data_IF_824681966968
#
_entry.id   IF_824681966968
#
_cell.length_a   1.000
_cell.length_b   1.000
_cell.length_c   1.000
_cell.angle_alpha   90.00
_cell.angle_beta   90.00
_cell.angle_gamma   90.00
#
_symmetry.space_group_name_H-M   'P 1'
#
loop_
_entity.id
_entity.type
_entity.pdbx_description
1 polymer ?
#
# COMPACT_ATOMS: atom_id res chain seq x y z
N UNK A 1 -15.70 -5.28 11.31
CA UNK A 1 -15.28 -5.06 9.88
C UNK A 1 -14.90 -4.41 9.54
N UNK A 2 -14.61 -2.92 10.00
CA UNK A 2 -13.61 -1.24 9.82
C UNK A 2 -12.51 -1.60 10.39
N UNK A 3 -12.27 -1.97 11.74
CA UNK A 3 -11.35 -2.70 12.49
C UNK A 3 -10.13 -3.64 11.65
N UNK A 4 -11.14 -4.29 10.53
CA UNK A 4 -10.02 -5.04 9.78
C UNK A 4 -9.60 -4.58 8.46
N UNK A 5 -10.24 -3.18 8.07
CA UNK A 5 -9.64 -2.51 6.58
C UNK A 5 -8.35 -1.88 7.77
N UNK A 6 -8.37 -1.64 8.82
CA UNK A 6 -7.60 -0.91 9.53
C UNK A 6 -6.24 -1.44 10.03
N UNK A 7 -6.25 -2.82 10.52
CA UNK A 7 -4.91 -3.73 10.26
C UNK A 7 -4.64 -4.07 9.16
N UNK A 8 -5.48 -4.59 8.30
CA UNK A 8 -4.82 -4.64 6.82
C UNK A 8 -4.20 -4.13 5.81
N UNK A 9 -4.88 -2.69 6.51
CA UNK A 9 -4.21 -1.28 5.49
C UNK A 9 -2.54 -1.20 6.27
N UNK A 10 -2.44 -0.92 8.07
CA UNK A 10 -1.26 -0.53 8.24
C UNK A 10 -0.31 -2.33 8.27
N UNK A 11 -0.63 -3.15 8.16
CA UNK A 11 -0.15 -4.48 7.55
C UNK A 11 0.87 -4.13 6.29
N UNK A 12 0.22 -3.68 5.24
CA UNK A 12 0.23 -3.39 4.13
C UNK A 12 1.74 -2.54 3.76
N UNK A 13 1.22 -1.53 4.51
CA UNK A 13 1.89 -0.32 4.94
C UNK A 13 3.46 -1.05 5.36
N UNK A 14 2.98 -1.38 6.83
CA UNK A 14 4.29 -1.82 7.68
C UNK A 14 5.18 -2.80 6.62
N UNK A 15 4.51 -3.89 5.75
CA UNK A 15 5.23 -4.29 5.02
C UNK A 15 6.07 -4.09 4.04
N UNK A 16 5.59 -2.67 3.06
CA UNK A 16 6.17 -1.67 2.41
C UNK A 16 7.31 -1.26 2.79
N UNK A 17 7.56 -0.93 3.61
CA UNK A 17 8.07 -0.14 4.57
C UNK A 17 9.33 -1.46 4.66
N UNK A 18 9.03 -2.66 4.97
CA UNK A 18 10.27 -3.38 5.50
C UNK A 18 10.65 -4.08 4.01
N UNK A 19 9.72 -4.38 3.29
CA UNK A 19 10.64 -4.38 1.67
C UNK A 19 11.39 -3.57 1.41
N UNK A 20 11.04 -2.09 1.41
CA UNK A 20 11.67 -1.13 1.09
C UNK A 20 13.01 -1.02 2.35
N UNK A 21 13.19 -1.72 3.65
CA UNK A 21 14.21 -1.23 4.05
C UNK A 21 15.21 -2.59 3.54
N UNK A 22 14.77 -3.92 3.71
CA UNK A 22 15.37 -4.60 3.19
C UNK A 22 15.82 -4.69 1.74
N UNK A 23 15.46 -4.07 0.56
CA UNK A 23 15.68 -4.19 -0.83
C UNK A 23 16.67 -3.02 -0.44
N UNK A 24 16.72 -1.48 -0.22
CA UNK A 24 17.19 -0.39 -0.34
C UNK A 24 19.09 -1.03 -0.15
N UNK A 25 19.57 -0.20 -0.75
CA UNK A 25 21.19 -0.75 -0.61
C UNK A 25 22.30 -0.52 -2.05
N UNK A 26 23.39 -0.68 -2.05
CA UNK A 26 24.11 -0.39 -2.85
C UNK A 26 23.77 -1.17 -3.73
N UNK A 27 23.46 -1.98 -3.60
CA UNK A 27 23.44 -3.53 -4.42
C UNK A 27 21.77 -3.76 -5.15
N UNK A 28 21.22 -2.84 -5.24
CA UNK A 28 19.90 -2.59 -5.59
C UNK A 28 19.32 -3.48 -7.00
N UNK A 29 18.96 -4.40 -6.87
CA UNK A 29 19.01 -5.19 -8.13
C UNK A 29 17.84 -5.27 -8.60
N UNK A 30 17.92 -4.79 -9.89
CA UNK A 30 16.13 -4.60 -10.56
C UNK A 30 15.19 -5.88 -10.17
N UNK A 31 15.48 -6.95 -10.03
CA UNK A 31 14.40 -7.70 -9.46
C UNK A 31 13.65 -7.16 -8.26
N UNK A 32 14.58 -6.65 -7.29
CA UNK A 32 13.85 -5.80 -5.92
C UNK A 32 13.21 -5.15 -6.20
N UNK A 33 13.51 -4.32 -7.12
CA UNK A 33 12.61 -3.18 -7.22
C UNK A 33 11.41 -3.34 -7.91
N UNK A 34 11.46 -4.45 -8.86
CA UNK A 34 10.29 -4.49 -9.46
C UNK A 34 9.28 -5.68 -8.35
N UNK A 35 10.13 -6.27 -7.43
CA UNK A 35 8.90 -6.90 -6.71
C UNK A 35 8.75 -5.89 -5.51
N UNK A 36 9.28 -4.74 -5.06
CA UNK A 36 8.69 -4.04 -4.17
C UNK A 36 7.59 -2.86 -5.25
N UNK A 37 8.00 -2.48 -6.18
CA UNK A 37 6.85 -2.27 -7.26
C UNK A 37 5.64 -2.63 -7.35
N UNK A 38 5.49 -3.85 -7.78
CA UNK A 38 4.47 -4.62 -7.47
C UNK A 38 3.40 -5.20 -6.27
N UNK A 39 4.08 -4.97 -5.22
CA UNK A 39 3.72 -5.03 -4.27
C UNK A 39 3.22 -3.78 -3.75
N UNK A 40 3.71 -2.36 -4.08
CA UNK A 40 2.62 -0.99 -3.70
C UNK A 40 1.70 -1.03 -4.78
N UNK A 41 2.02 -1.21 -6.15
CA UNK A 41 0.95 -1.31 -6.80
C UNK A 41 -0.17 -2.10 -6.35
N UNK A 42 -0.14 -3.55 -6.45
CA UNK A 42 -1.13 -4.40 -5.86
C UNK A 42 -1.92 -3.34 -4.48
N UNK A 43 -1.75 -2.77 -3.57
CA UNK A 43 -1.94 -2.45 -2.29
C UNK A 43 -2.71 -0.75 -2.94
N UNK A 44 -1.80 0.10 -4.03
CA UNK A 44 -2.56 0.93 -4.79
C UNK A 44 -3.84 0.80 -5.64
N UNK A 45 -3.89 -0.27 -5.82
CA UNK A 45 -4.97 -1.14 -6.62
C UNK A 45 -6.39 -1.37 -5.71
N UNK A 46 -5.83 -1.97 -5.01
CA UNK A 46 -6.92 -2.15 -3.60
C UNK A 46 -7.19 -1.23 -3.19
N UNK A 47 -6.86 0.22 -2.80
CA UNK A 47 -7.52 0.95 -2.15
C UNK A 47 -8.39 2.05 -3.12
N UNK A 48 -7.15 2.38 -4.64
CA UNK A 48 -8.68 3.04 -5.57
C UNK A 48 -9.67 2.27 -5.76
N UNK A 49 -9.59 0.76 -5.83
CA UNK A 49 -10.80 0.50 -6.30
C UNK A 49 -12.26 0.23 -4.86
N UNK A 50 -11.43 0.32 -3.51
CA UNK A 50 -12.13 0.44 -2.27
C UNK A 50 -12.73 2.36 -2.35
N UNK A 51 -12.13 2.83 -2.87
CA UNK A 51 -12.43 4.47 -3.10
C UNK A 51 -13.46 4.71 -3.75
N UNK A 52 -13.25 3.92 -5.61
CA UNK A 52 -14.33 4.70 -6.55
C UNK A 52 -15.40 3.61 -6.67
N UNK A 53 -15.42 2.03 -6.00
CA UNK A 53 -16.47 1.00 -6.44
C UNK A 53 -17.24 0.94 -5.02
N UNK A 54 -16.68 1.00 -3.73
CA UNK A 54 -17.24 0.70 -2.02
C UNK A 54 -16.56 -0.73 -2.14
N UNK A 55 -15.77 -1.22 -3.15
CA UNK A 55 -15.38 -2.99 -3.06
C UNK A 55 -14.08 -2.67 -2.95
N UNK A 56 -14.07 -3.84 -1.77
CA UNK A 56 -13.07 -4.46 -1.19
C UNK A 56 -12.47 -5.81 -1.48
N UNK A 57 -11.44 -6.17 -2.53
CA UNK A 57 -10.93 -6.98 -3.21
C UNK A 57 -11.14 -8.02 -2.73
N UNK A 58 -10.74 -8.69 -1.46
CA UNK A 58 -11.28 -9.90 -0.45
C UNK A 58 -12.24 -9.73 -0.13
N UNK A 59 -13.03 -8.88 0.10
CA UNK A 59 -14.37 -8.48 1.32
C UNK A 59 -15.78 -8.63 0.19
N UNK A 60 -15.44 -8.27 -1.28
CA UNK A 60 -16.83 -7.74 -1.74
C UNK A 60 -17.00 -6.06 -2.22
N UNK A 61 -18.60 -6.26 -1.91
CA UNK A 61 -19.12 -4.70 -1.90
C UNK A 61 -19.40 -3.81 -0.46
N UNK A 62 -18.98 -2.97 -0.17
CA UNK A 62 -19.57 -2.21 1.14
C UNK A 62 -19.67 -0.96 1.55
N UNK A 63 -20.85 -0.72 0.79
CA UNK A 63 -20.80 0.73 0.82
C UNK A 63 -21.51 1.62 2.05
N UNK A 64 -21.70 0.57 3.20
CA UNK A 64 -22.36 1.03 4.40
C UNK A 64 -20.69 1.41 5.26
N UNK A 65 -19.29 1.08 4.91
CA UNK A 65 -18.59 1.33 5.59
C UNK A 65 -18.05 2.46 5.61
N UNK A 66 -18.36 3.44 4.46
CA UNK A 66 -18.02 4.43 4.42
C UNK A 66 -19.35 5.72 4.92
N UNK A 67 -20.21 5.13 4.64
CA UNK A 67 -21.45 5.58 5.48
C UNK A 67 -20.93 5.71 7.14
N UNK A 68 -20.91 4.98 7.69
CA UNK A 68 -20.74 4.77 8.67
C UNK A 68 -19.20 5.12 9.39
N UNK A 69 -18.16 5.32 8.60
CA UNK A 69 -17.13 5.92 8.95
C UNK A 69 -16.46 6.72 7.97
N UNK A 70 -16.85 8.22 7.59
CA UNK A 70 -16.02 8.81 6.79
C UNK A 70 -14.72 8.99 6.80
N UNK A 71 -13.90 8.86 7.87
CA UNK A 71 -12.63 8.70 7.98
C UNK A 71 -11.41 7.44 7.39
N UNK A 72 -12.31 6.54 6.85
CA UNK A 72 -11.95 5.47 6.09
C UNK A 72 -11.28 6.02 4.84
N UNK A 73 -11.82 6.80 3.95
CA UNK A 73 -11.37 7.30 2.81
C UNK A 73 -10.00 8.19 2.77
N UNK A 74 -10.08 8.87 3.57
CA UNK A 74 -8.59 9.44 4.58
C UNK A 74 -7.75 8.51 4.12
N UNK A 75 -7.78 7.27 5.57
CA UNK A 75 -6.83 6.58 5.30
C UNK A 75 -6.57 6.05 4.53
N UNK A 76 -7.46 5.47 3.50
CA UNK A 76 -6.84 4.98 2.11
C UNK A 76 -6.23 5.64 1.37
N UNK A 77 -6.45 6.79 1.46
CA UNK A 77 -5.68 7.81 0.57
C UNK A 77 -3.76 8.10 1.46
N UNK A 78 -4.31 7.65 2.53
CA UNK A 78 -2.66 8.15 3.32
C UNK A 78 -1.76 6.67 3.36
N UNK A 79 -2.77 5.49 3.20
CA UNK A 79 -2.24 4.31 3.02
C UNK A 79 -1.29 4.31 1.49
N UNK A 80 -2.62 4.50 0.53
CA UNK A 80 -1.77 4.62 -1.11
C UNK A 80 -0.58 5.78 -0.83
N UNK A 81 -0.68 6.90 -0.34
CA UNK A 81 0.36 7.33 -0.88
C UNK A 81 1.64 7.13 0.41
N UNK A 82 1.45 6.73 1.14
CA UNK A 82 2.23 5.86 1.88
C UNK A 82 3.34 4.72 0.87
N UNK A 83 2.47 3.72 0.12
CA UNK A 83 3.06 2.75 -0.38
C UNK A 83 3.55 3.68 -1.79
N UNK A 84 3.17 4.90 -2.31
CA UNK A 84 3.98 5.20 -3.46
C UNK A 84 5.21 5.66 -2.99
N UNK A 85 5.49 6.00 -1.64
CA UNK A 85 7.11 6.60 -1.15
C UNK A 85 7.61 5.56 -0.73
N UNK A 86 7.12 3.91 -0.82
CA UNK A 86 7.62 2.75 -0.58
C UNK A 86 8.67 2.32 -1.43
N UNK A 87 9.05 2.81 -2.12
CA UNK A 87 9.76 2.90 -3.22
C UNK A 87 11.29 2.30 -2.55
N UNK A 88 11.92 1.09 -2.87
CA UNK A 88 13.01 0.85 -2.80
C UNK A 88 14.66 1.42 -3.25
N UNK A 89 15.02 2.53 -2.61
CA UNK A 89 16.44 3.78 -3.09
C UNK A 89 17.66 2.72 -2.73
N UNK A 90 18.65 3.23 -3.77
CA UNK A 90 19.91 2.80 -4.04
C UNK A 90 20.70 3.98 -3.19
N UNK A 91 21.59 3.37 -2.05
CA UNK A 91 22.31 4.52 -1.19
C UNK A 91 23.29 5.31 -1.48
N UNK A 92 24.34 4.96 -2.60
CA UNK A 92 25.04 5.48 -3.57
C UNK A 92 24.90 5.56 -4.86
N UNK A 93 24.43 7.06 -5.47
CA UNK A 93 24.54 7.35 -6.82
C UNK A 93 25.79 6.53 -7.78
N UNK A 94 25.45 5.55 -8.75
CA UNK A 94 26.30 5.51 -9.55
C UNK A 94 26.93 6.74 -10.49
N UNK A 95 28.05 6.68 -9.75
CA UNK A 95 29.47 7.42 -10.52
C UNK A 95 29.74 7.36 -12.07
#
# INVERSE_FOLDING_TARGET
MAWLFFVLAGFGVALAYVLRAYFSGDNLKFGHFIGCLAFNVFFVMYYMRFIEQDHLLFFGYYPSLRNDYPAIDWIAIVALLLHCFASPVQWSAKK
#
